data_IF_125151203583
#
_entry.id   IF_125151203583
#
_cell.length_a   1.000
_cell.length_b   1.000
_cell.length_c   1.000
_cell.angle_alpha   90.00
_cell.angle_beta   90.00
_cell.angle_gamma   90.00
#
_symmetry.space_group_name_H-M   'P 1'
#
loop_
_entity.id
_entity.type
_entity.pdbx_description
1 polymer ?
#
# COMPACT_ATOMS: atom_id res chain seq x y z
N UNK A 1 -15.34 9.34 -8.97
CA UNK A 1 -14.98 9.00 -9.59
C UNK A 1 -14.17 7.80 -9.15
N UNK A 2 -14.85 5.92 -9.62
CA UNK A 2 -13.82 5.06 -9.66
C UNK A 2 -12.37 5.01 -9.94
N UNK A 3 -11.45 5.26 -9.52
CA UNK A 3 -9.98 5.28 -9.67
C UNK A 3 -9.97 3.39 -10.57
N UNK A 4 -9.94 3.38 -11.99
CA UNK A 4 -9.89 2.28 -12.85
C UNK A 4 -8.04 2.05 -12.47
N UNK A 5 -7.48 1.47 -11.29
CA UNK A 5 -6.43 0.50 -11.85
C UNK A 5 -6.30 -0.32 -12.65
N UNK A 6 -5.24 -0.05 -13.46
CA UNK A 6 -4.64 -1.59 -14.73
C UNK A 6 -4.28 -2.34 -14.32
N UNK A 7 -3.83 -3.54 -15.34
CA UNK A 7 -3.59 -4.94 -14.34
C UNK A 7 -1.54 -4.99 -14.25
N UNK A 8 -1.33 -3.60 -14.43
CA UNK A 8 0.08 -3.23 -13.72
C UNK A 8 0.27 -2.67 -12.64
N UNK A 9 -0.89 -1.81 -12.59
CA UNK A 9 -1.23 -0.95 -11.49
C UNK A 9 -1.44 -1.93 -10.44
N UNK A 10 -2.10 -2.56 -10.51
CA UNK A 10 -2.48 -3.85 -9.53
C UNK A 10 -1.59 -5.09 -9.23
N UNK A 11 -0.66 -5.18 -9.85
CA UNK A 11 0.63 -6.19 -9.78
C UNK A 11 1.67 -5.30 -8.78
N UNK A 12 1.71 -4.21 -9.00
CA UNK A 12 2.63 -3.17 -8.40
C UNK A 12 2.15 -3.20 -6.54
N UNK A 13 0.79 -2.83 -6.46
CA UNK A 13 -0.02 -2.70 -5.23
C UNK A 13 0.15 -4.14 -5.07
N UNK A 14 0.00 -5.36 -5.28
CA UNK A 14 0.31 -6.38 -4.96
C UNK A 14 1.38 -6.73 -4.33
N UNK A 15 2.70 -6.13 -5.46
CA UNK A 15 4.09 -6.58 -4.82
C UNK A 15 4.35 -5.22 -3.29
N UNK A 16 3.49 -4.44 -3.27
CA UNK A 16 3.42 -3.54 -2.13
C UNK A 16 3.15 -4.08 -1.08
N UNK A 17 2.37 -5.55 -0.70
CA UNK A 17 1.81 -6.04 0.25
C UNK A 17 3.20 -6.99 1.20
N UNK A 18 4.54 -6.66 0.07
CA UNK A 18 5.39 -7.29 1.07
C UNK A 18 6.50 -6.28 1.43
N UNK A 19 6.34 -4.86 1.28
CA UNK A 19 7.06 -4.11 1.60
C UNK A 19 6.91 -3.79 3.13
N UNK A 20 7.68 -3.20 4.02
CA UNK A 20 7.33 -2.70 5.13
C UNK A 20 7.43 -1.16 4.85
N UNK A 21 6.52 -0.38 5.53
CA UNK A 21 5.80 0.65 5.34
C UNK A 21 5.83 1.45 7.19
N UNK A 22 6.39 2.81 7.13
CA UNK A 22 6.06 3.31 8.48
C UNK A 22 5.40 4.74 8.00
N UNK A 23 4.49 5.26 9.39
CA UNK A 23 4.02 6.74 9.21
C UNK A 23 4.73 7.27 8.58
N UNK A 24 4.02 8.35 7.67
CA UNK A 24 4.61 9.00 6.70
C UNK A 24 5.32 8.62 5.19
N UNK A 25 5.47 6.97 5.00
CA UNK A 25 5.99 6.62 4.29
C UNK A 25 4.98 6.74 2.76
N UNK A 26 5.09 7.55 1.41
CA UNK A 26 4.49 7.64 0.23
C UNK A 26 4.09 6.15 -0.15
N UNK A 27 3.24 5.51 -0.74
CA UNK A 27 2.87 4.59 -1.30
C UNK A 27 2.54 4.91 -2.59
N UNK A 28 3.20 4.88 -3.67
CA UNK A 28 3.63 5.48 -5.03
C UNK A 28 3.46 4.28 -5.54
N UNK A 29 2.98 3.81 -6.90
CA UNK A 29 2.62 2.84 -8.60
C UNK A 29 3.19 2.91 -9.14
N UNK A 30 3.82 4.55 -9.30
CA UNK A 30 4.44 4.90 -10.61
C UNK A 30 6.05 3.84 -10.61
N UNK A 31 6.72 4.52 -11.94
CA UNK A 31 8.06 4.53 -11.99
C UNK A 31 9.05 5.12 -11.39
N UNK A 32 10.01 5.26 -11.41
CA UNK A 32 10.94 6.09 -10.92
C UNK A 32 11.25 7.46 -12.20
N UNK A 33 10.79 7.24 -13.34
CA UNK A 33 10.88 8.29 -14.68
C UNK A 33 9.16 9.29 -14.02
N UNK A 34 7.95 8.37 -13.75
CA UNK A 34 6.89 8.82 -14.00
C UNK A 34 6.15 7.83 -12.55
N UNK A 35 6.52 9.00 -11.74
CA UNK A 35 5.87 9.07 -9.91
C UNK A 35 4.13 8.95 -9.67
N UNK A 36 3.76 7.76 -9.56
CA UNK A 36 2.31 7.93 -8.74
C UNK A 36 1.85 7.51 -7.58
N UNK A 37 1.68 8.49 -6.72
CA UNK A 37 1.75 8.31 -5.58
C UNK A 37 0.20 8.87 -4.77
N UNK A 38 -0.55 7.18 -4.54
CA UNK A 38 -2.30 6.80 -4.57
C UNK A 38 -2.40 7.10 -3.21
N UNK A 39 -1.40 7.74 -2.12
CA UNK A 39 -1.47 8.38 -0.97
C UNK A 39 0.07 8.04 -0.10
N UNK A 40 -0.27 8.58 1.39
CA UNK A 40 0.53 8.58 2.54
C UNK A 40 0.03 7.48 3.75
N UNK A 41 0.97 6.36 4.03
CA UNK A 41 0.84 5.61 5.33
C UNK A 41 0.46 7.15 6.49
N UNK A 42 -1.03 7.00 6.82
CA UNK A 42 -1.39 7.82 8.40
C UNK A 42 -0.83 7.01 9.40
N UNK A 43 -1.29 5.50 9.63
CA UNK A 43 -0.93 4.61 10.73
C UNK A 43 -1.11 3.58 10.04
N UNK A 44 0.28 2.54 10.78
CA UNK A 44 0.48 1.34 10.62
C UNK A 44 -0.10 0.16 12.29
N UNK A 45 -0.92 -0.07 11.50
CA UNK A 45 -1.81 -1.13 12.48
C UNK A 45 -1.19 -2.69 12.39
N UNK A 46 -0.72 -3.04 13.84
CA UNK A 46 0.05 -4.45 13.89
C UNK A 46 -0.90 -5.08 14.88
N UNK A 47 -1.59 -6.43 14.47
CA UNK A 47 -1.99 -7.27 15.45
C UNK A 47 -1.14 -7.92 16.28
N UNK A 48 -2.08 -9.11 17.29
CA UNK A 48 -1.57 -9.86 17.88
C UNK A 48 -0.19 -10.55 17.86
N UNK A 49 -0.26 -11.05 16.42
CA UNK A 49 -0.10 -12.44 15.38
C UNK A 49 0.82 -11.60 14.61
N UNK A 50 1.70 -10.43 14.67
CA UNK A 50 2.73 -9.63 13.61
C UNK A 50 2.05 -8.97 12.65
N UNK A 51 1.31 -9.36 12.25
CA UNK A 51 0.32 -9.11 10.62
C UNK A 51 0.24 -7.42 11.08
N UNK A 52 0.53 -6.94 9.71
CA UNK A 52 0.50 -5.37 10.19
C UNK A 52 -0.79 -4.95 9.01
N UNK A 53 -1.30 -3.86 8.65
CA UNK A 53 -2.32 -3.67 8.05
C UNK A 53 -1.58 -1.59 7.83
N UNK A 54 -1.61 -1.15 6.84
CA UNK A 54 -1.14 0.36 6.91
C UNK A 54 -2.55 0.61 5.79
N UNK A 55 -2.60 2.23 6.87
CA UNK A 55 -3.75 3.55 6.84
C UNK A 55 -3.55 3.54 5.48
N UNK A 56 -3.87 4.12 4.38
CA UNK A 56 -3.40 5.11 3.17
C UNK A 56 -4.03 5.84 3.32
N UNK A 57 -4.06 7.15 3.27
CA UNK A 57 -4.85 8.77 2.90
C UNK A 57 -4.48 8.76 1.44
N UNK A 58 -5.29 9.12 0.67
CA UNK A 58 -5.24 9.61 -0.60
C UNK A 58 -4.59 11.01 -0.33
N UNK A 59 -3.56 11.37 -1.50
CA UNK A 59 -3.21 12.88 -1.52
C UNK A 59 -4.39 14.05 -1.46
N UNK A 60 -5.42 13.91 -2.03
CA UNK A 60 -6.47 14.53 -2.59
C UNK A 60 -7.37 14.68 -0.93
N UNK A 61 -7.22 13.89 0.00
CA UNK A 61 -7.84 13.61 1.24
C UNK A 61 -9.73 12.72 0.96
N UNK A 62 -9.48 12.40 -0.07
CA UNK A 62 -11.04 12.25 -0.14
C UNK A 62 -11.61 10.65 0.11
N UNK A 63 -9.97 9.67 0.16
CA UNK A 63 -10.32 8.58 0.57
C UNK A 63 -9.16 7.83 1.85
N UNK A 64 -9.76 6.51 1.80
CA UNK A 64 -8.87 6.19 3.20
C UNK A 64 -8.70 4.66 2.46
N UNK A 65 -7.95 4.18 2.23
CA UNK A 65 -7.80 3.06 1.70
C UNK A 65 -6.80 1.66 2.84
N UNK A 66 -6.80 0.87 2.97
CA UNK A 66 -6.36 -0.08 3.91
C UNK A 66 -5.27 -1.28 2.90
N UNK A 67 -3.68 -0.85 3.27
CA UNK A 67 -3.37 -1.81 2.24
C UNK A 67 -2.82 -3.25 3.86
N UNK A 68 -3.20 -4.10 2.99
CA UNK A 68 -2.49 -5.54 4.04
C UNK A 68 -1.16 -5.98 3.76
N UNK A 69 -0.56 -6.48 4.61
CA UNK A 69 1.28 -6.61 4.66
C UNK A 69 1.03 -8.04 4.10
N UNK A 70 1.35 -8.71 3.16
CA UNK A 70 1.55 -10.01 3.09
C UNK A 70 2.44 -10.63 3.32
N UNK A 71 2.71 -11.60 4.39
CA UNK A 71 3.65 -12.70 4.79
C UNK A 71 3.52 -13.50 3.83
N UNK A 72 4.70 -13.62 3.23
CA UNK A 72 4.78 -14.85 2.30
C UNK A 72 5.39 -16.00 3.78
N UNK A 73 4.49 -16.92 3.99
CA UNK A 73 4.70 -18.43 4.67
C UNK A 73 5.48 -18.60 3.69
N UNK A 74 6.25 -19.46 3.70
CA UNK A 74 7.08 -20.14 3.21
C UNK A 74 6.26 -21.21 3.66
N UNK A 75 5.58 -22.47 2.78
CA UNK A 75 5.60 -23.62 3.31
C UNK A 75 6.74 -24.59 3.17
N UNK A 76 7.66 -24.64 4.08
CA UNK A 76 8.97 -25.78 4.13
C UNK A 76 8.43 -27.12 3.70
#
# INVERSE_FOLDING_TARGET
>A
MIQKYTEHDRQKIAAREYTEYTKGDPIDIGSDKNPNVIGTVREVVTNKTGLKAYVVESPDKKEVSVLYHRIMLYYK
#
